data_IF_112455433488
#
_entry.id   IF_112455433488
#
_cell.length_a   1.000
_cell.length_b   1.000
_cell.length_c   1.000
_cell.angle_alpha   90.00
_cell.angle_beta   90.00
_cell.angle_gamma   90.00
#
_symmetry.space_group_name_H-M   'P 1'
#
loop_
_entity.id
_entity.type
_entity.pdbx_description
1 polymer ?
#
# COMPACT_ATOMS: atom_id res chain seq x y z
N UNK A 1 44.14 47.93 -31.43
CA UNK A 1 42.86 47.19 -31.60
C UNK A 1 42.76 46.29 -32.21
N UNK A 2 43.81 44.95 -32.52
CA UNK A 2 43.88 43.93 -33.27
C UNK A 2 44.21 43.29 -31.86
N UNK A 3 44.80 42.86 -30.54
CA UNK A 3 45.28 42.54 -29.10
C UNK A 3 44.06 42.27 -28.74
N UNK A 4 42.98 43.27 -28.24
CA UNK A 4 41.60 43.46 -27.76
C UNK A 4 40.55 42.44 -28.54
N UNK A 5 40.76 42.67 -29.65
CA UNK A 5 39.68 41.74 -30.45
C UNK A 5 39.82 40.24 -30.56
N UNK A 6 41.36 39.54 -30.20
CA UNK A 6 41.66 38.32 -30.20
C UNK A 6 41.55 38.20 -28.56
N UNK A 7 41.74 38.96 -27.25
CA UNK A 7 41.36 38.49 -26.52
C UNK A 7 39.66 38.25 -26.03
N UNK A 8 38.69 39.21 -27.14
CA UNK A 8 37.55 38.55 -27.19
C UNK A 8 36.97 37.49 -27.48
N UNK A 9 37.70 36.60 -28.88
CA UNK A 9 37.22 36.06 -29.38
C UNK A 9 37.40 34.73 -28.64
N UNK A 10 38.89 34.86 -27.97
CA UNK A 10 39.12 33.22 -26.84
C UNK A 10 37.96 33.45 -25.50
N UNK A 11 37.24 34.59 -25.32
CA UNK A 11 36.22 34.61 -23.91
C UNK A 11 35.48 34.24 -24.51
N UNK A 12 34.87 33.80 -25.97
CA UNK A 12 32.94 33.69 -26.02
C UNK A 12 33.52 31.91 -26.46
N UNK A 13 34.55 31.65 -26.76
CA UNK A 13 34.75 29.87 -26.94
C UNK A 13 34.98 29.33 -25.75
N UNK A 14 35.76 30.03 -24.49
CA UNK A 14 35.35 29.52 -23.37
C UNK A 14 33.81 29.73 -22.62
N UNK A 15 33.13 30.37 -22.94
CA UNK A 15 31.72 30.89 -22.46
C UNK A 15 31.24 29.51 -23.24
N UNK A 16 31.28 29.21 -24.21
CA UNK A 16 30.58 28.13 -24.95
C UNK A 16 31.07 27.04 -24.37
N UNK A 17 32.34 26.63 -24.24
CA UNK A 17 32.61 25.44 -23.66
C UNK A 17 32.19 25.15 -22.44
N UNK A 18 32.43 25.74 -21.07
CA UNK A 18 31.07 26.00 -20.05
C UNK A 18 29.80 25.98 -20.38
N UNK A 19 28.97 26.20 -21.09
CA UNK A 19 27.62 26.08 -21.25
C UNK A 19 27.41 24.59 -21.81
N UNK A 20 28.24 24.03 -22.53
CA UNK A 20 28.35 22.06 -22.82
C UNK A 20 28.78 22.17 -22.05
N UNK A 21 29.22 21.96 -21.44
CA UNK A 21 29.50 21.26 -19.71
C UNK A 21 28.80 21.24 -19.29
N UNK A 22 28.15 22.81 -19.14
CA UNK A 22 27.09 22.70 -17.97
C UNK A 22 25.67 21.66 -18.66
N UNK A 23 25.77 21.61 -19.57
CA UNK A 23 24.12 21.08 -20.27
C UNK A 23 24.50 19.90 -20.12
N UNK A 24 25.77 19.19 -20.54
CA UNK A 24 26.36 17.74 -20.53
C UNK A 24 25.85 16.99 -19.33
N UNK A 25 26.73 17.68 -18.20
CA UNK A 25 26.48 17.58 -17.06
C UNK A 25 24.95 17.12 -16.47
N UNK A 26 24.35 18.72 -16.41
CA UNK A 26 22.08 18.93 -16.49
C UNK A 26 21.75 17.26 -16.79
N UNK A 27 22.73 16.92 -18.22
CA UNK A 27 21.50 15.89 -19.14
C UNK A 27 22.02 14.59 -18.25
N UNK A 28 22.96 14.53 -17.62
CA UNK A 28 23.30 13.38 -16.71
C UNK A 28 22.79 13.07 -15.44
N UNK A 29 22.52 14.56 -14.82
CA UNK A 29 21.63 14.09 -13.53
C UNK A 29 20.45 14.19 -13.85
N UNK A 30 20.28 14.23 -14.88
CA UNK A 30 18.35 13.97 -15.21
C UNK A 30 18.05 12.90 -15.49
N UNK A 31 18.72 11.77 -15.95
CA UNK A 31 19.23 10.53 -15.98
C UNK A 31 19.10 9.88 -14.86
N UNK A 32 20.22 10.51 -13.90
CA UNK A 32 20.18 10.01 -12.39
C UNK A 32 18.95 10.06 -11.75
N UNK A 33 18.61 11.63 -12.06
CA UNK A 33 17.31 11.25 -11.15
C UNK A 33 16.20 10.41 -11.36
N UNK A 34 16.09 10.65 -12.76
CA UNK A 34 15.24 9.22 -13.51
C UNK A 34 15.17 7.96 -13.08
N UNK A 35 16.38 7.23 -12.89
CA UNK A 35 17.39 6.10 -12.30
C UNK A 35 16.75 6.18 -10.97
N UNK A 36 16.58 6.75 -10.10
CA UNK A 36 16.64 6.94 -8.56
C UNK A 36 15.41 6.70 -8.44
N UNK A 37 14.45 7.74 -9.03
CA UNK A 37 13.08 7.52 -8.98
C UNK A 37 12.62 6.24 -9.63
N UNK A 38 12.94 5.47 -10.19
CA UNK A 38 12.26 4.20 -10.79
C UNK A 38 12.77 2.95 -9.71
N UNK A 39 14.05 3.15 -9.02
CA UNK A 39 14.38 2.69 -7.88
C UNK A 39 13.60 2.83 -6.64
N UNK A 40 13.47 4.13 -6.65
CA UNK A 40 12.03 4.47 -5.23
C UNK A 40 10.92 3.55 -5.20
N UNK A 41 10.37 3.58 -6.47
CA UNK A 41 9.25 3.19 -6.45
C UNK A 41 9.19 1.36 -6.64
N UNK A 42 10.03 0.87 -6.87
CA UNK A 42 10.47 -0.89 -6.87
C UNK A 42 10.58 -0.92 -5.27
N UNK A 43 10.97 0.03 -4.62
CA UNK A 43 11.40 -0.30 -2.96
C UNK A 43 10.21 -0.40 -2.66
N UNK A 44 9.32 0.34 -2.88
CA UNK A 44 8.07 0.91 -2.35
C UNK A 44 7.39 -0.12 -2.78
N UNK A 45 7.14 -0.58 -3.50
CA UNK A 45 5.89 -1.66 -3.95
C UNK A 45 6.24 -3.13 -3.47
N UNK A 46 7.81 -3.37 -3.54
CA UNK A 46 8.18 -4.66 -3.11
C UNK A 46 7.91 -5.32 -1.79
N UNK A 47 7.94 -4.34 -0.84
CA UNK A 47 7.58 -4.53 0.81
C UNK A 47 5.69 -4.45 1.06
N UNK A 48 5.07 -3.98 0.10
CA UNK A 48 3.87 -3.86 0.35
C UNK A 48 2.95 -5.09 -0.32
N UNK A 49 3.65 -5.12 -1.74
CA UNK A 49 3.20 -6.90 -2.01
C UNK A 49 3.64 -7.55 -1.42
N UNK A 50 4.70 -8.22 -0.83
CA UNK A 50 5.17 -8.75 0.02
C UNK A 50 4.53 -9.42 1.43
N UNK A 51 4.21 -7.88 1.79
CA UNK A 51 3.04 -8.03 3.34
C UNK A 51 2.16 -8.83 2.58
N UNK A 52 1.20 -8.04 1.78
CA UNK A 52 -0.36 -8.45 0.94
C UNK A 52 -0.48 -9.81 1.08
N UNK A 53 0.78 -10.38 0.52
CA UNK A 53 1.08 -11.83 -0.17
C UNK A 53 1.07 -13.00 1.17
N UNK A 54 2.15 -12.30 2.57
CA UNK A 54 2.07 -12.96 3.23
C UNK A 54 0.57 -12.91 4.44
N UNK A 55 -0.29 -11.58 4.37
CA UNK A 55 -1.11 -11.34 5.21
C UNK A 55 -2.38 -12.49 4.57
N UNK A 56 -2.67 -12.18 2.95
CA UNK A 56 -3.78 -13.85 2.70
C UNK A 56 -3.34 -15.19 2.78
N UNK A 57 -1.88 -15.63 2.95
CA UNK A 57 -1.41 -16.80 2.93
C UNK A 57 -2.00 -17.03 4.20
N UNK A 58 -2.07 -16.10 5.75
CA UNK A 58 -2.02 -16.36 6.73
C UNK A 58 -4.18 -16.62 7.00
N UNK A 59 -4.46 -15.10 6.30
CA UNK A 59 -6.11 -15.19 6.63
C UNK A 59 -6.89 -16.99 5.92
N UNK A 60 -6.10 -17.34 4.90
CA UNK A 60 -6.45 -18.64 4.08
C UNK A 60 -6.25 -19.92 4.99
N UNK A 61 -5.13 -20.08 5.91
CA UNK A 61 -4.87 -20.58 6.88
C UNK A 61 -6.01 -20.53 8.28
N UNK A 62 -6.46 -19.62 8.94
CA UNK A 62 -7.07 -19.50 9.31
C UNK A 62 -8.29 -19.80 9.44
N UNK A 63 -8.99 -19.35 8.20
CA UNK A 63 -10.11 -19.87 7.50
C UNK A 63 -10.21 -21.53 7.25
N UNK A 64 -9.15 -21.97 6.95
CA UNK A 64 -9.03 -23.54 6.90
C UNK A 64 -9.18 -24.26 8.09
N UNK A 65 -8.18 -23.42 9.29
CA UNK A 65 -8.79 -24.52 10.71
C UNK A 65 -10.10 -24.18 11.10
N UNK A 66 -10.57 -22.98 11.22
CA UNK A 66 -11.57 -22.92 11.25
C UNK A 66 -12.91 -23.90 10.44
N UNK A 67 -12.58 -23.67 9.62
CA UNK A 67 -13.13 -25.15 8.78
C UNK A 67 -13.35 -26.53 9.58
N UNK A 68 -11.84 -26.91 10.02
CA UNK A 68 -11.89 -27.87 10.10
C UNK A 68 -12.24 -28.26 11.10
N UNK A 69 -12.18 -27.43 12.67
CA UNK A 69 -12.62 -27.50 13.79
C UNK A 69 -14.05 -27.45 13.88
N UNK A 70 -14.79 -26.60 12.96
CA UNK A 70 -16.61 -26.53 12.50
C UNK A 70 -16.72 -27.36 11.92
N UNK A 71 -16.50 -28.41 11.28
CA UNK A 71 -16.70 -29.01 10.10
C UNK A 71 -17.84 -28.41 9.72
N UNK A 72 -17.68 -27.51 9.08
CA UNK A 72 -18.24 -26.51 8.41
C UNK A 72 -17.87 -25.36 7.19
N UNK A 73 -18.31 -25.95 5.65
CA UNK A 73 -17.47 -24.78 4.78
C UNK A 73 -17.88 -23.33 4.69
N UNK A 74 -17.26 -22.44 5.39
CA UNK A 74 -17.57 -21.20 4.80
C UNK A 74 -17.51 -20.40 4.08
N UNK A 75 -18.66 -19.35 3.96
CA UNK A 75 -18.94 -18.39 3.53
C UNK A 75 -17.66 -16.95 2.95
N UNK A 76 -16.97 -17.04 2.10
CA UNK A 76 -16.20 -16.46 2.21
C UNK A 76 -16.21 -15.08 1.58
N UNK A 77 -15.36 -13.63 2.62
CA UNK A 77 -15.72 -12.50 1.56
C UNK A 77 -17.08 -12.11 2.13
N UNK A 78 -18.11 -12.39 2.93
CA UNK A 78 -19.25 -12.25 3.46
C UNK A 78 -19.50 -10.70 3.67
N UNK A 79 -20.62 -10.32 3.38
CA UNK A 79 -21.47 -9.38 3.58
C UNK A 79 -22.36 -8.80 4.31
N UNK A 80 -22.17 -9.02 5.46
CA UNK A 80 -23.78 -9.17 6.03
C UNK A 80 -24.88 -8.02 5.68
N UNK A 81 -26.06 -7.71 5.42
CA UNK A 81 -26.95 -6.89 5.48
C UNK A 81 -27.17 -6.02 6.49
N UNK A 82 -26.79 -6.28 7.95
CA UNK A 82 -26.70 -6.07 9.02
C UNK A 82 -25.64 -5.06 9.61
N UNK A 83 -24.59 -5.14 8.55
CA UNK A 83 -23.02 -4.63 9.21
C UNK A 83 -23.00 -3.73 8.38
N UNK A 84 -23.92 -2.73 7.71
CA UNK A 84 -23.69 -1.51 6.54
C UNK A 84 -22.55 -2.03 5.72
N UNK A 85 -22.73 -3.09 5.00
CA UNK A 85 -21.44 -3.48 3.76
C UNK A 85 -20.38 -4.12 4.33
N UNK A 86 -19.73 -4.15 5.73
CA UNK A 86 -18.66 -4.78 5.95
C UNK A 86 -18.66 -6.23 5.48
N UNK A 87 -17.18 -6.23 5.38
CA UNK A 87 -16.74 -7.52 4.40
C UNK A 87 -15.86 -8.12 5.89
N UNK A 88 -16.67 -9.35 6.30
CA UNK A 88 -15.79 -10.02 7.02
C UNK A 88 -15.15 -11.27 6.00
N UNK A 89 -14.02 -12.02 7.07
CA UNK A 89 -13.33 -12.59 5.79
C UNK A 89 -13.77 -14.44 5.40
N UNK A 90 -14.71 -15.10 6.94
CA UNK A 90 -15.36 -16.00 6.45
C UNK A 90 -16.40 -15.69 7.28
N UNK A 91 -17.81 -16.92 6.59
CA UNK A 91 -18.77 -16.60 8.12
C UNK A 91 -19.46 -18.02 8.30
N UNK A 92 -19.60 -19.21 9.30
CA UNK A 92 -20.01 -20.37 9.29
C UNK A 92 -21.58 -20.00 9.81
N UNK A 93 -22.16 -20.04 8.64
CA UNK A 93 -24.21 -20.23 9.13
C UNK A 93 -24.34 -21.07 9.70
N UNK A 94 -24.15 -22.46 9.97
CA UNK A 94 -25.01 -22.94 11.07
C UNK A 94 -24.19 -22.91 11.87
N UNK A 95 -22.91 -22.85 12.18
CA UNK A 95 -22.23 -22.23 13.89
C UNK A 95 -23.41 -21.09 14.18
N UNK A 96 -23.04 -20.18 13.17
CA UNK A 96 -23.34 -18.51 12.95
C UNK A 96 -22.41 -17.57 13.54
N UNK A 97 -21.17 -18.11 13.09
CA UNK A 97 -19.84 -17.63 13.38
C UNK A 97 -19.15 -16.97 12.36
N UNK A 98 -19.05 -15.49 12.86
CA UNK A 98 -17.81 -14.86 12.01
C UNK A 98 -16.27 -14.93 12.24
N UNK A 99 -15.79 -14.95 10.83
CA UNK A 99 -13.84 -14.26 10.97
C UNK A 99 -13.36 -13.07 10.48
N UNK A 100 -13.00 -12.63 11.35
CA UNK A 100 -12.33 -11.52 10.98
C UNK A 100 -10.69 -11.84 10.97
N UNK A 101 -9.51 -11.37 10.26
CA UNK A 101 -8.55 -11.97 10.43
C UNK A 101 -7.50 -10.51 10.14
N UNK A 102 -6.95 -10.11 11.64
CA UNK A 102 -6.39 -9.04 11.83
C UNK A 102 -4.95 -9.47 11.35
N UNK A 103 -4.28 -8.86 9.99
CA UNK A 103 -2.88 -8.91 9.90
C UNK A 103 -2.13 -8.09 10.48
N UNK A 104 -0.36 -7.94 9.88
CA UNK A 104 0.43 -6.52 10.38
C UNK A 104 0.12 -5.63 10.02
N UNK A 105 -0.66 -5.30 8.94
CA UNK A 105 -1.41 -3.64 8.93
C UNK A 105 -1.99 -3.26 9.80
N UNK A 106 -2.65 -3.85 10.96
CA UNK A 106 -3.16 -3.41 12.03
C UNK A 106 -2.93 -3.58 12.96
N UNK A 107 -1.38 -3.48 12.95
CA UNK A 107 -0.23 -3.08 14.13
C UNK A 107 -0.33 -1.26 14.35
N UNK A 108 -0.28 -0.75 13.07
CA UNK A 108 -0.32 0.29 13.26
C UNK A 108 -1.80 1.51 13.53
N UNK A 109 -2.88 0.57 13.20
CA UNK A 109 -4.40 0.89 13.43
C UNK A 109 -4.52 0.05 14.48
N UNK A 110 -4.48 1.40 15.76
CA UNK A 110 -5.58 1.09 16.34
C UNK A 110 -6.42 0.45 16.54
N UNK A 111 -7.36 -0.12 17.35
CA UNK A 111 -8.43 -1.32 17.65
C UNK A 111 -10.17 0.12 17.24
N UNK A 112 -9.60 1.16 16.35
CA UNK A 112 -10.66 1.77 16.03
C UNK A 112 -12.02 1.51 15.39
N UNK A 113 -11.69 0.45 14.72
CA UNK A 113 -13.35 -0.59 14.40
C UNK A 113 -13.92 -0.88 15.07
N UNK A 114 -13.83 -1.25 16.38
CA UNK A 114 -14.13 -1.97 17.31
C UNK A 114 -14.48 -0.98 18.68
N UNK A 115 -14.16 0.27 18.30
CA UNK A 115 -13.72 1.62 19.76
C UNK A 115 -15.37 1.78 19.85
N UNK A 116 -16.40 1.34 19.24
CA UNK A 116 -17.46 1.71 19.53
C UNK A 116 -18.59 0.22 19.65
N UNK A 117 -18.13 0.11 21.27
CA UNK A 117 -18.77 -1.05 21.36
C UNK A 117 -20.37 -0.92 21.76
N UNK A 118 -20.59 0.17 21.69
CA UNK A 118 -22.28 0.89 21.43
C UNK A 118 -22.70 0.34 19.81
N UNK A 119 -21.76 0.61 19.01
CA UNK A 119 -22.03 0.36 17.23
C UNK A 119 -22.42 -1.43 17.10
N UNK A 120 -21.87 -2.46 18.26
CA UNK A 120 -21.84 -4.00 17.64
C UNK A 120 -23.18 -3.67 19.75
N UNK A 121 -23.31 -3.66 20.14
CA UNK A 121 -24.41 -3.44 20.90
C UNK A 121 -25.60 -2.86 20.07
N UNK A 122 -26.12 -2.45 19.48
CA UNK A 122 -26.54 -1.66 18.85
C UNK A 122 -27.41 -2.36 17.76
N UNK A 123 -26.33 -3.28 16.80
CA UNK A 123 -25.80 -4.52 15.91
C UNK A 123 -26.51 -6.12 16.47
N UNK A 124 -26.43 -5.97 17.54
CA UNK A 124 -26.83 -7.04 18.47
C UNK A 124 -28.48 -6.95 18.61
N UNK A 125 -28.07 -5.64 19.78
CA UNK A 125 -29.96 -5.33 20.54
C UNK A 125 -31.35 -5.09 18.80
N UNK A 126 -30.83 -4.65 17.64
CA UNK A 126 -31.23 -4.46 16.28
C UNK A 126 -31.82 -5.99 16.00
N UNK A 127 -30.94 -6.98 16.03
CA UNK A 127 -31.31 -8.67 15.53
C UNK A 127 -31.77 -9.35 16.30
N UNK A 128 -31.92 -8.85 18.00
CA UNK A 128 -32.68 -9.26 19.17
C UNK A 128 -34.21 -9.13 18.83
N UNK A 129 -34.50 -7.65 18.62
CA UNK A 129 -35.76 -7.33 18.30
C UNK A 129 -36.54 -7.82 16.94
N UNK A 130 -35.75 -8.68 16.09
CA UNK A 130 -36.63 -9.09 15.38
C UNK A 130 -36.78 -10.70 15.04
#
# INVERSE_FOLDING_TARGET
MKVLSIMSSDLEVLITELEAKITDEKARFEVLITKLEARILKLEQDPVEREAKKNRKFQTRCIQIVKEILNEEPIIKYRPPFLNGLELDAFFQKCRIALKVQGTQHRLHSTSWYKDVKKLEDIVNHDRQK
#
